data_IF_258265568689
#
_entry.id   IF_258265568689
#
_cell.length_a   1.000
_cell.length_b   1.000
_cell.length_c   1.000
_cell.angle_alpha   90.00
_cell.angle_beta   90.00
_cell.angle_gamma   90.00
#
_symmetry.space_group_name_H-M   'P 1'
#
loop_
_entity.id
_entity.type
_entity.pdbx_description
1 polymer ?
#
# COMPACT_ATOMS: atom_id res chain seq x y z
N UNK A 1 -21.34 -18.25 -32.18
CA UNK A 1 -21.29 -16.91 -32.27
C UNK A 1 -21.26 -15.85 -31.19
N UNK A 2 -22.71 -16.31 -30.17
CA UNK A 2 -22.91 -16.06 -28.65
C UNK A 2 -21.83 -16.53 -27.97
N UNK A 3 -20.98 -17.60 -28.10
CA UNK A 3 -19.77 -18.11 -26.86
C UNK A 3 -18.48 -17.46 -27.72
N UNK A 4 -17.92 -16.98 -28.98
CA UNK A 4 -17.23 -16.18 -29.24
C UNK A 4 -17.17 -14.87 -28.88
N UNK A 5 -18.30 -14.22 -28.94
CA UNK A 5 -18.82 -12.93 -27.94
C UNK A 5 -18.38 -12.97 -26.99
N UNK A 6 -18.64 -14.04 -26.20
CA UNK A 6 -18.00 -14.21 -24.67
C UNK A 6 -16.71 -14.30 -24.13
N UNK A 7 -16.01 -15.29 -25.25
CA UNK A 7 -14.36 -15.43 -25.10
C UNK A 7 -13.94 -13.68 -25.33
N UNK A 8 -14.35 -12.86 -26.06
CA UNK A 8 -13.82 -11.76 -26.54
C UNK A 8 -14.05 -10.94 -25.48
N UNK A 9 -14.97 -10.57 -24.64
CA UNK A 9 -15.87 -10.08 -23.83
C UNK A 9 -14.40 -10.64 -22.72
N UNK A 10 -14.13 -11.82 -22.33
CA UNK A 10 -13.41 -12.23 -20.97
C UNK A 10 -11.82 -11.69 -21.58
N UNK A 11 -11.39 -11.61 -22.50
CA UNK A 11 -10.04 -11.15 -22.96
C UNK A 11 -10.14 -9.76 -22.59
N UNK A 12 -10.98 -9.09 -23.09
CA UNK A 12 -10.74 -7.63 -22.22
C UNK A 12 -10.49 -7.19 -20.75
N UNK A 13 -11.66 -8.01 -20.20
CA UNK A 13 -11.91 -8.15 -19.01
C UNK A 13 -10.65 -8.27 -18.33
N UNK A 14 -9.84 -9.60 -18.37
CA UNK A 14 -8.41 -9.44 -18.20
C UNK A 14 -7.42 -8.94 -18.39
N UNK A 15 -7.25 -8.04 -19.64
CA UNK A 15 -6.33 -7.36 -20.03
C UNK A 15 -6.56 -5.75 -18.90
N UNK A 16 -7.64 -5.17 -18.71
CA UNK A 16 -7.92 -4.21 -18.00
C UNK A 16 -7.85 -4.56 -16.46
N UNK A 17 -7.61 -5.31 -16.39
CA UNK A 17 -7.51 -5.86 -14.83
C UNK A 17 -5.91 -6.41 -14.46
N UNK A 18 -5.24 -6.63 -15.58
CA UNK A 18 -4.00 -6.81 -15.69
C UNK A 18 -3.14 -5.17 -15.26
N UNK A 19 -3.78 -4.18 -16.27
CA UNK A 19 -3.37 -2.67 -15.86
C UNK A 19 -3.51 -2.03 -14.52
N UNK A 20 -4.62 -2.67 -13.83
CA UNK A 20 -4.87 -2.26 -12.62
C UNK A 20 -4.36 -2.85 -11.36
N UNK A 21 -3.67 -3.58 -11.40
CA UNK A 21 -3.73 -4.68 -10.59
C UNK A 21 -2.46 -4.44 -10.34
N UNK A 22 -1.23 -3.73 -10.68
CA UNK A 22 0.02 -2.95 -10.33
C UNK A 22 -0.38 -2.10 -9.72
N UNK A 23 -1.42 -1.02 -9.32
CA UNK A 23 -2.10 -0.18 -8.01
C UNK A 23 -2.64 -1.05 -7.05
N UNK A 24 -3.03 -1.60 -7.20
CA UNK A 24 -4.01 -2.57 -6.36
C UNK A 24 -2.52 -3.65 -5.33
N UNK A 25 -1.95 -4.06 -6.66
CA UNK A 25 -0.69 -4.66 -5.99
C UNK A 25 0.33 -3.95 -4.93
N UNK A 26 0.17 -2.43 -5.16
CA UNK A 26 1.28 -1.69 -4.27
C UNK A 26 0.34 -1.50 -2.80
N UNK A 27 -1.31 -1.64 -3.07
CA UNK A 27 -1.84 -1.13 -2.17
C UNK A 27 -2.18 -2.55 -0.94
N UNK A 28 -2.30 -3.79 -1.51
CA UNK A 28 -1.66 -4.98 -1.02
C UNK A 28 -0.57 -5.00 -0.17
N UNK A 29 0.35 -4.33 -0.65
CA UNK A 29 1.74 -4.86 0.17
C UNK A 29 2.10 -3.47 1.10
N UNK A 30 0.95 -2.65 1.11
CA UNK A 30 1.72 -1.27 1.71
C UNK A 30 0.66 -2.33 3.34
N UNK A 31 -0.20 -3.17 3.17
CA UNK A 31 -0.65 -3.79 4.26
C UNK A 31 0.25 -4.82 4.67
N UNK A 32 0.81 -5.78 3.59
CA UNK A 32 1.16 -7.60 3.89
C UNK A 32 2.81 -7.26 4.09
N UNK A 33 3.67 -5.72 3.42
CA UNK A 33 4.90 -5.75 3.81
C UNK A 33 5.20 -5.31 5.30
N UNK A 34 4.20 -4.75 6.30
CA UNK A 34 4.43 -4.18 7.95
C UNK A 34 4.18 -5.34 8.37
N UNK A 35 4.32 -5.55 9.28
CA UNK A 35 3.68 -6.22 10.73
C UNK A 35 2.97 -5.73 11.42
N UNK A 36 2.00 -5.28 11.03
CA UNK A 36 1.32 -4.58 11.63
C UNK A 36 1.00 -4.84 13.86
N UNK A 37 1.38 -5.74 13.72
CA UNK A 37 1.14 -6.15 15.33
C UNK A 37 2.54 -5.34 16.08
N UNK A 38 3.26 -5.36 15.16
CA UNK A 38 4.73 -5.04 15.83
C UNK A 38 4.07 -3.42 15.42
N UNK A 39 3.55 -2.66 14.67
CA UNK A 39 3.47 -1.65 15.06
C UNK A 39 2.81 -1.07 16.31
N UNK A 40 1.63 -2.09 16.05
CA UNK A 40 0.77 -1.73 17.54
C UNK A 40 1.88 -2.09 18.66
N UNK A 41 3.01 -3.16 18.85
CA UNK A 41 3.91 -2.63 20.00
C UNK A 41 4.69 -1.39 19.97
N UNK A 42 5.30 -1.24 18.80
CA UNK A 42 6.41 -0.08 18.81
C UNK A 42 5.68 1.22 19.21
N UNK A 43 4.60 1.66 18.49
CA UNK A 43 3.94 2.65 18.71
C UNK A 43 3.30 2.83 20.33
N UNK A 44 3.53 1.63 20.55
CA UNK A 44 2.40 1.68 22.01
C UNK A 44 1.17 2.16 22.42
N UNK A 45 0.33 1.60 20.91
CA UNK A 45 -0.64 1.74 20.29
C UNK A 45 -1.78 1.91 21.60
N UNK A 46 -3.07 2.21 21.30
CA UNK A 46 -4.29 2.00 22.05
C UNK A 46 -4.70 0.86 21.61
N UNK A 47 -6.01 0.04 22.60
CA UNK A 47 -7.09 -0.78 21.86
C UNK A 47 -7.50 -0.57 20.92
N UNK A 48 -7.95 0.89 20.91
CA UNK A 48 -8.93 1.46 19.84
C UNK A 48 -8.20 1.58 18.39
N UNK A 49 -6.89 2.11 18.72
CA UNK A 49 -6.17 2.36 17.59
C UNK A 49 -5.92 1.38 17.15
N UNK A 50 -5.34 0.46 17.62
CA UNK A 50 -5.01 -1.00 17.20
C UNK A 50 -6.39 -1.45 16.41
N UNK A 51 -7.55 -1.80 16.74
CA UNK A 51 -8.89 -1.93 16.05
C UNK A 51 -9.01 -1.35 14.98
N UNK A 52 -9.14 0.05 14.86
CA UNK A 52 -9.33 1.16 14.02
C UNK A 52 -7.71 0.92 12.89
N UNK A 53 -6.59 0.64 12.99
CA UNK A 53 -5.94 -0.07 12.21
C UNK A 53 -6.71 -0.96 11.45
N UNK A 54 -6.78 -1.99 12.27
CA UNK A 54 -7.24 -3.64 11.89
C UNK A 54 -8.23 -3.40 11.44
N UNK A 55 -9.15 -2.85 10.74
CA UNK A 55 -10.07 -2.27 10.83
C UNK A 55 -9.61 -1.65 9.10
N UNK A 56 -9.28 -0.91 8.70
CA UNK A 56 -8.55 -0.25 7.68
C UNK A 56 -7.76 -1.22 7.13
N UNK A 57 -6.99 -2.15 7.40
CA UNK A 57 -6.38 -3.11 6.55
C UNK A 57 -7.14 -3.57 6.05
N UNK A 58 -8.37 -4.45 6.86
CA UNK A 58 -9.36 -5.40 6.04
C UNK A 58 -10.54 -4.71 5.10
N UNK A 59 -10.47 -3.28 4.86
CA UNK A 59 -11.38 -2.59 4.39
C UNK A 59 -11.67 -3.20 2.67
N UNK A 60 -10.31 -3.25 2.48
CA UNK A 60 -10.78 -3.66 0.66
C UNK A 60 -10.11 -4.77 1.12
N UNK A 61 -10.99 -6.26 0.89
CA UNK A 61 -10.16 -7.87 1.20
C UNK A 61 -9.98 -7.92 -0.10
N UNK A 62 -10.65 -8.05 -1.27
CA UNK A 62 -9.90 -8.21 -2.77
C UNK A 62 -10.30 -7.17 -3.56
N UNK A 63 -9.64 -7.70 -4.61
CA UNK A 63 -9.56 -6.87 -5.49
C UNK A 63 -11.10 -5.97 -6.52
N UNK A 64 -11.57 -6.49 -6.08
CA UNK A 64 -13.35 -6.03 -6.63
C UNK A 64 -13.46 -5.09 -5.54
N UNK A 65 -13.48 -5.28 -4.80
CA UNK A 65 -14.05 -4.40 -3.11
C UNK A 65 -13.23 -3.09 -3.39
N UNK A 66 -11.93 -3.40 -3.43
CA UNK A 66 -11.18 -2.10 -3.74
C UNK A 66 -11.37 -1.42 -4.77
N UNK A 67 -11.47 -2.04 -5.93
CA UNK A 67 -11.56 -0.99 -7.80
C UNK A 67 -12.88 -0.58 -7.55
N UNK A 68 -14.08 -1.20 -7.00
CA UNK A 68 -15.52 -0.28 -7.11
C UNK A 68 -14.81 1.11 -6.55
N UNK A 69 -13.99 1.27 -5.31
CA UNK A 69 -13.52 2.67 -5.13
C UNK A 69 -12.84 3.22 -5.97
N UNK A 70 -12.09 2.39 -6.41
CA UNK A 70 -10.42 3.44 -7.19
C UNK A 70 -10.77 3.62 -8.61
N UNK A 71 -11.07 2.91 -9.35
CA UNK A 71 -11.40 2.38 -10.61
C UNK A 71 -11.20 3.89 -11.30
N UNK A 72 -11.41 4.46 -11.37
CA UNK A 72 -11.47 6.42 -12.09
C UNK A 72 -10.22 6.52 -11.92
N UNK A 73 -9.37 6.71 -10.34
CA UNK A 73 -8.47 7.17 -9.65
C UNK A 73 -7.62 6.45 -8.82
N UNK A 74 -7.04 4.95 -9.60
CA UNK A 74 -6.21 4.15 -8.40
C UNK A 74 -4.97 4.27 -8.10
N UNK A 75 -4.46 5.99 -8.48
CA UNK A 75 -3.35 5.82 -7.26
C UNK A 75 -3.81 6.88 -6.11
N UNK A 76 -5.50 6.99 -5.83
CA UNK A 76 -5.97 7.77 -5.12
C UNK A 76 -5.75 7.31 -3.43
N UNK A 77 -5.88 5.85 -3.30
CA UNK A 77 -5.68 4.79 -2.54
C UNK A 77 -4.65 5.44 -1.42
N UNK A 78 -3.29 6.00 -2.18
CA UNK A 78 -2.39 6.51 -1.10
C UNK A 78 -2.97 7.41 -0.33
N UNK A 79 -3.51 8.20 -1.19
CA UNK A 79 -3.45 9.48 0.13
C UNK A 79 -4.89 9.29 0.87
N UNK A 80 -5.42 8.56 0.71
CA UNK A 80 -6.92 8.17 1.61
C UNK A 80 -6.21 7.32 2.61
N UNK A 81 -5.50 5.95 1.86
CA UNK A 81 -4.96 5.46 3.34
C UNK A 81 -4.09 5.69 4.31
N UNK A 82 -3.34 6.70 4.06
CA UNK A 82 -1.78 7.96 4.65
C UNK A 82 -2.99 8.49 5.44
N UNK A 83 -3.65 8.99 5.24
CA UNK A 83 -4.37 9.98 5.50
C UNK A 83 -4.66 9.38 7.24
N UNK A 84 -5.39 7.86 6.82
CA UNK A 84 -6.24 7.69 7.61
C UNK A 84 -5.52 7.21 8.76
N UNK A 85 -4.45 6.77 8.43
CA UNK A 85 -3.47 6.04 9.44
C UNK A 85 -3.10 7.21 10.24
N UNK A 86 -2.60 8.41 9.48
CA UNK A 86 -2.61 9.47 10.34
C UNK A 86 -3.53 10.01 11.02
N UNK A 87 -4.65 10.16 10.66
CA UNK A 87 -5.60 10.04 12.01
C UNK A 87 -5.52 9.19 12.87
N UNK A 88 -5.78 8.40 12.51
CA UNK A 88 -5.61 7.19 13.66
C UNK A 88 -4.66 7.29 14.75
N UNK A 89 -3.86 7.12 14.40
CA UNK A 89 -2.02 7.17 15.30
C UNK A 89 -1.96 8.55 15.88
N UNK A 90 -2.30 9.64 15.05
CA UNK A 90 -1.94 10.83 15.37
C UNK A 90 -0.84 11.23 15.37
N UNK A 91 -0.60 12.89 14.98
CA UNK A 91 0.94 13.04 14.36
C UNK A 91 1.69 12.48 15.10
N UNK A 92 2.35 12.52 16.25
CA UNK A 92 3.40 12.35 16.77
C UNK A 92 4.09 10.27 16.36
N UNK A 93 2.69 9.69 16.72
CA UNK A 93 3.24 8.54 16.47
C UNK A 93 3.50 8.31 15.29
N UNK A 94 2.28 8.74 13.90
CA UNK A 94 2.77 8.58 12.46
C UNK A 94 4.11 9.52 12.24
N UNK A 95 4.37 10.20 13.27
CA UNK A 95 5.58 11.01 12.63
C UNK A 95 6.52 9.46 13.05
N UNK A 96 6.95 8.89 13.83
CA UNK A 96 7.50 7.79 14.62
C UNK A 96 7.13 6.60 13.30
N UNK A 97 6.18 6.04 12.96
CA UNK A 97 5.77 5.24 11.92
C UNK A 97 6.48 5.54 10.73
N UNK A 98 6.58 6.87 10.63
CA UNK A 98 7.05 7.03 9.10
C UNK A 98 8.88 6.84 9.15
N UNK A 99 8.76 6.80 10.45
CA UNK A 99 10.76 6.98 10.44
C UNK A 99 11.14 5.43 11.08
N UNK A 100 9.98 4.52 10.76
CA UNK A 100 10.45 3.06 11.53
C UNK A 100 10.45 2.42 10.54
N UNK A 101 9.34 2.52 9.61
CA UNK A 101 9.07 1.76 8.30
C UNK A 101 9.07 2.43 6.96
N UNK A 102 9.48 3.47 6.67
CA UNK A 102 9.35 4.33 5.66
C UNK A 102 10.49 5.43 5.58
N UNK A 103 11.50 5.02 7.00
CA UNK A 103 12.74 5.94 6.66
C UNK A 103 12.52 7.22 6.58
N UNK A 104 11.61 8.00 7.58
CA UNK A 104 11.62 8.94 7.43
C UNK A 104 10.23 9.92 6.15
N UNK A 105 10.60 8.95 5.44
CA UNK A 105 9.89 9.62 4.15
C UNK A 105 8.00 9.43 3.74
N UNK A 106 7.54 10.41 2.91
CA UNK A 106 5.88 10.36 3.09
C UNK A 106 6.01 9.04 2.33
N UNK A 107 4.78 8.12 2.80
CA UNK A 107 4.55 6.97 2.10
C UNK A 107 3.91 7.31 0.82
N UNK A 108 3.23 8.35 0.71
CA UNK A 108 2.46 8.77 -0.61
C UNK A 108 3.33 9.06 -1.50
N UNK A 109 4.42 9.85 -1.08
CA UNK A 109 5.84 10.09 -2.12
C UNK A 109 6.15 8.71 -2.31
N UNK A 110 6.60 7.72 -1.66
CA UNK A 110 7.46 6.53 -1.75
C UNK A 110 6.42 5.76 -2.98
N UNK A 111 5.15 6.08 -2.66
CA UNK A 111 4.51 5.13 -3.93
C UNK A 111 3.75 5.60 -4.77
N UNK A 112 4.00 6.91 -5.07
CA UNK A 112 3.78 7.70 -6.20
C UNK A 112 5.16 7.61 -6.87
N UNK A 113 6.71 7.54 -6.87
CA UNK A 113 7.44 7.42 -7.46
C UNK A 113 7.45 6.15 -8.08
N UNK A 114 6.39 4.77 -7.26
CA UNK A 114 6.60 3.71 -8.23
C UNK A 114 5.14 3.33 -9.44
N UNK A 115 4.75 4.72 -9.22
CA UNK A 115 4.01 4.75 -10.13
C UNK A 115 3.55 3.97 -12.01
N UNK A 116 5.07 5.14 -12.05
CA UNK A 116 5.54 5.32 -13.45
C UNK A 116 6.80 4.23 -13.50
N UNK A 117 7.27 3.12 -12.95
CA UNK A 117 8.32 2.28 -12.43
C UNK A 117 8.31 1.08 -11.13
N UNK A 118 7.31 0.77 -11.58
CA UNK A 118 6.76 -0.65 -9.78
C UNK A 118 8.03 -1.05 -9.73
N UNK A 119 8.24 -1.90 -10.84
CA UNK A 119 9.65 -2.61 -10.72
C UNK A 119 11.23 -2.05 -9.57
N UNK A 120 11.51 -0.87 -10.56
CA UNK A 120 11.86 0.40 -9.84
C UNK A 120 12.04 0.15 -7.87
N UNK A 121 10.70 0.80 -8.07
CA UNK A 121 11.10 1.00 -6.65
C UNK A 121 11.02 0.02 -5.71
N UNK A 122 9.97 -1.08 -6.30
CA UNK A 122 10.00 -2.52 -5.61
C UNK A 122 11.80 -2.63 -5.27
N UNK A 123 12.31 -3.36 -5.98
CA UNK A 123 14.18 -3.02 -5.58
C UNK A 123 14.71 -2.06 -4.68
N UNK A 124 14.16 -0.72 -4.94
CA UNK A 124 14.80 0.09 -4.55
C UNK A 124 14.70 -0.25 -2.77
N UNK A 125 13.53 -0.46 -2.69
CA UNK A 125 13.10 -0.71 -1.18
C UNK A 125 13.62 -1.74 -0.63
N UNK A 126 14.22 -3.11 -1.29
CA UNK A 126 14.70 -4.04 -0.52
C UNK A 126 16.42 -2.91 -0.55
N UNK A 127 16.73 -2.41 -1.23
CA UNK A 127 18.48 -1.87 -1.21
C UNK A 127 18.11 -1.20 -0.15
N UNK A 128 17.13 -0.32 0.25
CA UNK A 128 17.07 0.25 1.57
C UNK A 128 17.30 -0.34 2.65
N UNK A 129 16.48 -1.61 2.86
CA UNK A 129 16.84 -2.48 4.01
C UNK A 129 17.67 -2.99 3.68
N UNK A 130 18.48 -3.52 3.30
CA UNK A 130 19.68 -3.67 2.95
C UNK A 130 20.87 -2.94 2.87
N UNK A 131 21.24 -1.90 2.96
CA UNK A 131 21.61 -0.74 3.02
C UNK A 131 21.35 -0.66 4.84
N UNK A 132 20.51 -0.20 5.26
CA UNK A 132 20.31 -0.37 6.52
C UNK A 132 21.29 -1.51 7.53
N UNK A 133 21.22 -2.40 7.07
CA UNK A 133 21.75 -3.63 7.94
C UNK A 133 23.73 -3.32 7.60
N UNK A 134 23.54 -3.08 6.67
CA UNK A 134 25.09 -3.27 6.19
C UNK A 134 25.74 -1.98 6.62
N UNK A 135 25.05 -0.59 6.65
CA UNK A 135 25.96 0.14 6.94
C UNK A 135 25.33 1.29 7.92
N UNK A 136 24.02 1.77 7.55
CA UNK A 136 23.20 2.24 8.32
C UNK A 136 22.96 3.75 7.78
N UNK A 137 24.18 4.04 6.98
CA UNK A 137 24.34 5.16 6.33
C UNK A 137 24.21 5.70 5.05
N UNK A 138 24.07 4.94 4.61
CA UNK A 138 24.05 5.07 3.37
C UNK A 138 23.12 5.61 2.59
N UNK A 139 22.97 6.44 2.15
CA UNK A 139 21.74 6.99 1.43
C UNK A 139 21.70 8.20 1.91
#
# INVERSE_FOLDING_TARGET
>A
MKKILIAFLLAGTFSLSYAQSDYYNDYRRSITDINWQNVAADLILSAVQTKQLNALNDRYRDYDSWNRVYVSHPDRWREDRYYEIERILGREKYTQFKKKYYKGQNPVAVYNRNKNNYKKVKVQKTKVYKMDKKNGHHH
#
